data_IF_302621905980
#
_entry.id   IF_302621905980
#
_cell.length_a   1.000
_cell.length_b   1.000
_cell.length_c   1.000
_cell.angle_alpha   90.00
_cell.angle_beta   90.00
_cell.angle_gamma   90.00
#
_symmetry.space_group_name_H-M   'P 1'
#
loop_
_entity.id
_entity.type
_entity.pdbx_description
1 polymer ?
#
# COMPACT_ATOMS: atom_id res chain seq x y z
N UNK A 1 1.53 -7.99 -7.19
CA UNK A 1 1.43 -7.39 -5.88
C UNK A 1 0.77 -6.27 -6.31
N UNK A 2 1.65 -5.32 -7.86
CA UNK A 2 0.38 -3.96 -8.23
C UNK A 2 -1.30 -4.23 -8.46
N UNK A 3 -1.56 -5.97 -8.96
CA UNK A 3 -3.30 -5.51 -8.84
C UNK A 3 -3.89 -5.83 -7.74
N UNK A 4 -2.87 -6.07 -6.75
CA UNK A 4 -3.62 -6.50 -5.30
C UNK A 4 -3.58 -5.15 -4.43
N UNK A 5 -2.92 -4.06 -4.28
CA UNK A 5 -3.01 -2.83 -4.43
C UNK A 5 -3.99 -2.34 -5.45
N UNK A 6 -3.96 -2.39 -6.80
CA UNK A 6 -5.20 -1.63 -7.69
C UNK A 6 -6.47 -2.37 -7.42
N UNK A 7 -6.97 -3.34 -6.64
CA UNK A 7 -7.88 -3.68 -6.50
C UNK A 7 -8.43 -3.19 -5.23
N UNK A 8 -7.28 -3.39 -4.05
CA UNK A 8 -7.67 -2.43 -3.12
C UNK A 8 -8.32 -0.99 -2.80
N UNK A 9 -7.51 -0.62 -3.64
CA UNK A 9 -7.66 0.67 -3.71
C UNK A 9 -8.90 1.09 -4.76
N UNK A 10 -9.00 0.64 -5.72
CA UNK A 10 -10.62 0.45 -6.44
C UNK A 10 -11.72 0.27 -5.59
N UNK A 11 -11.27 -0.97 -4.70
CA UNK A 11 -12.77 -1.36 -3.91
C UNK A 11 -13.15 -0.32 -2.73
N UNK A 12 -11.80 0.14 -1.92
CA UNK A 12 -12.45 1.29 -1.02
C UNK A 12 -12.58 2.73 -1.29
N UNK A 13 -11.80 3.00 -2.74
CA UNK A 13 -12.00 4.73 -3.15
C UNK A 13 -12.60 4.99 -4.27
N UNK A 14 -13.04 3.79 -5.18
CA UNK A 14 -14.00 3.72 -6.54
C UNK A 14 -12.93 4.34 -7.31
N UNK A 15 -11.90 4.60 -7.43
CA UNK A 15 -10.88 5.24 -8.33
C UNK A 15 -9.95 4.45 -8.75
N UNK A 16 -10.07 4.07 -10.22
CA UNK A 16 -8.84 3.30 -10.96
C UNK A 16 -7.78 4.05 -11.05
N UNK A 17 -6.53 3.57 -10.86
CA UNK A 17 -5.43 5.02 -11.04
C UNK A 17 -4.24 3.58 -11.61
N UNK A 18 -4.05 4.06 -13.01
CA UNK A 18 -3.15 3.04 -14.41
C UNK A 18 -1.53 3.20 -13.65
N UNK A 19 -0.74 3.71 -15.09
CA UNK A 19 0.41 3.70 -14.79
C UNK A 19 0.82 4.66 -12.82
N UNK A 20 0.09 5.28 -13.09
CA UNK A 20 0.74 6.59 -12.08
C UNK A 20 0.32 5.86 -10.90
N UNK A 21 -0.05 5.07 -10.40
CA UNK A 21 -0.46 4.57 -8.83
C UNK A 21 0.90 3.80 -8.19
N UNK A 22 1.95 3.73 -9.03
CA UNK A 22 3.05 3.41 -8.37
C UNK A 22 4.04 5.09 -7.72
N UNK A 23 3.85 5.96 -8.24
CA UNK A 23 4.63 7.21 -7.91
C UNK A 23 3.44 7.78 -6.93
N UNK A 24 2.02 7.80 -6.56
CA UNK A 24 1.79 8.41 -6.31
C UNK A 24 1.52 8.10 -4.40
N UNK A 25 1.12 9.35 -3.54
CA UNK A 25 1.40 8.87 -2.39
C UNK A 25 -0.08 8.00 -1.54
N UNK A 26 0.47 7.48 -0.88
CA UNK A 26 -1.25 6.71 -0.54
C UNK A 26 -2.14 7.11 -0.25
N UNK A 27 -2.05 8.61 0.31
CA UNK A 27 -3.16 9.34 1.33
C UNK A 27 -3.48 10.51 0.27
N UNK A 28 -2.91 10.68 -0.83
CA UNK A 28 -3.38 11.38 -2.17
C UNK A 28 -4.38 10.23 -2.91
N UNK A 29 -3.96 8.68 -2.99
CA UNK A 29 -4.89 8.39 -3.85
C UNK A 29 -6.21 7.89 -2.83
N UNK A 30 -6.34 8.03 -1.44
CA UNK A 30 -7.53 8.11 -0.54
C UNK A 30 -7.44 7.28 0.01
N UNK A 31 -6.66 6.75 0.51
CA UNK A 31 -6.03 5.51 1.68
C UNK A 31 -5.85 6.38 3.12
N UNK A 32 -6.86 6.33 4.08
CA UNK A 32 -6.53 7.13 5.21
C UNK A 32 -5.62 5.69 6.10
N UNK A 33 -5.23 5.99 7.19
CA UNK A 33 -4.23 5.02 7.95
C UNK A 33 -4.84 3.84 8.54
N UNK A 34 -5.87 4.03 8.04
CA UNK A 34 -6.85 2.62 8.48
C UNK A 34 -6.73 1.71 7.49
N UNK A 35 -7.17 2.24 6.23
CA UNK A 35 -7.13 1.99 4.88
C UNK A 35 -5.70 1.00 4.55
N UNK A 36 -4.54 2.11 5.27
CA UNK A 36 -3.41 1.79 4.63
C UNK A 36 -2.70 0.42 5.34
N UNK A 37 -3.19 0.55 7.07
CA UNK A 37 -2.96 -0.77 7.49
C UNK A 37 -3.73 -1.92 6.70
N UNK A 38 -5.05 -1.91 6.65
CA UNK A 38 -5.56 -3.13 5.78
C UNK A 38 -4.85 -3.39 4.59
N UNK A 39 -4.57 -2.68 3.54
CA UNK A 39 -3.74 -3.00 2.05
C UNK A 39 -2.59 -3.73 2.73
N UNK A 40 -1.60 -3.25 3.62
CA UNK A 40 -0.25 -4.04 4.32
C UNK A 40 -0.75 -5.31 4.87
N UNK A 41 -1.54 -5.64 5.29
CA UNK A 41 -2.21 -6.91 5.75
C UNK A 41 -2.84 -7.61 4.83
N UNK A 42 -3.29 -7.02 4.05
CA UNK A 42 -3.63 -7.49 2.40
C UNK A 42 -2.51 -8.13 1.24
N UNK A 43 -1.51 -7.53 2.02
CA UNK A 43 -0.27 -7.73 1.03
C UNK A 43 0.60 -8.90 1.53
N UNK A 44 1.23 -8.78 3.39
CA UNK A 44 1.36 -9.71 3.67
C UNK A 44 0.97 -10.96 3.85
N UNK A 45 -0.44 -11.25 3.79
CA UNK A 45 -1.26 -12.38 3.36
C UNK A 45 -1.25 -12.59 2.05
N UNK A 46 -0.92 -12.52 0.93
CA UNK A 46 -0.06 -12.60 -0.71
C UNK A 46 0.74 -12.54 -0.58
N UNK A 47 2.06 -12.32 -0.25
CA UNK A 47 3.44 -12.58 -0.12
C UNK A 47 3.59 -13.45 0.78
N UNK A 48 3.28 -13.84 1.83
CA UNK A 48 3.84 -14.69 2.81
C UNK A 48 4.54 -14.03 3.41
N UNK A 49 5.18 -12.69 3.17
CA UNK A 49 6.47 -11.53 4.02
C UNK A 49 5.18 -10.48 4.93
N UNK A 50 5.57 -10.34 6.29
CA UNK A 50 5.35 -10.20 7.10
C UNK A 50 6.34 -8.85 7.52
N UNK A 51 5.69 -7.68 7.76
CA UNK A 51 6.75 -6.49 7.47
C UNK A 51 7.10 -6.17 8.87
N UNK A 52 8.55 -5.86 9.61
CA UNK A 52 8.93 -5.45 10.94
C UNK A 52 8.01 -4.71 11.18
N UNK A 53 7.78 -4.44 12.57
CA UNK A 53 6.94 -3.68 13.11
C UNK A 53 7.64 -2.12 13.10
N UNK A 54 8.62 -1.99 13.24
CA UNK A 54 9.99 -0.32 12.91
C UNK A 54 9.22 0.29 11.34
N UNK A 55 9.14 -1.35 10.50
CA UNK A 55 9.00 -0.60 9.07
C UNK A 55 7.56 -0.71 9.19
N UNK A 56 6.71 -1.07 9.48
CA UNK A 56 5.44 -0.74 9.25
C UNK A 56 5.23 1.04 10.40
N UNK A 57 5.49 1.09 11.60
CA UNK A 57 5.47 2.48 11.87
C UNK A 57 5.76 3.60 11.36
N UNK A 58 7.03 3.67 10.70
CA UNK A 58 7.55 4.38 9.65
C UNK A 58 6.72 4.80 8.67
N UNK A 59 5.80 3.52 8.15
CA UNK A 59 5.11 3.47 6.72
C UNK A 59 3.60 4.67 6.84
N UNK A 60 3.48 4.77 8.42
CA UNK A 60 2.45 4.86 8.53
C UNK A 60 2.46 6.57 9.05
N UNK A 61 3.71 6.94 9.66
CA UNK A 61 4.31 8.18 10.19
C UNK A 61 4.42 9.16 9.22
N UNK A 62 5.08 8.48 8.09
CA UNK A 62 5.66 9.51 7.09
C UNK A 62 4.94 9.49 5.16
N UNK A 63 5.13 9.73 4.71
CA UNK A 63 4.02 10.01 3.04
C UNK A 63 4.91 9.07 2.53
N UNK A 64 4.11 8.29 1.89
CA UNK A 64 4.61 6.55 1.54
C UNK A 64 3.80 6.47 0.20
N UNK A 65 4.88 5.99 -0.88
CA UNK A 65 4.36 5.97 -2.21
C UNK A 65 4.15 4.68 -2.39
N UNK A 66 3.19 3.97 -3.20
CA UNK A 66 2.85 2.75 -3.53
C UNK A 66 4.21 1.83 -3.85
N UNK A 67 4.79 2.62 -4.63
CA UNK A 67 6.66 1.82 -5.39
C UNK A 67 7.25 1.38 -3.57
N UNK A 68 7.19 2.35 -3.22
CA UNK A 68 8.03 2.30 -1.77
C UNK A 68 7.44 1.28 -0.97
N UNK A 69 6.37 0.70 -0.87
CA UNK A 69 5.73 -0.29 -0.40
C UNK A 69 5.88 -1.58 -1.00
N UNK A 70 5.40 -1.66 -2.53
CA UNK A 70 6.03 -3.07 -3.17
C UNK A 70 7.29 -3.09 -2.42
N UNK A 71 8.60 -2.25 -2.76
CA UNK A 71 9.64 -2.41 -2.70
C UNK A 71 10.21 -3.11 -1.14
N UNK A 72 9.35 -2.46 -0.20
CA UNK A 72 9.05 -3.22 0.96
C UNK A 72 9.28 -4.29 1.25
N UNK A 73 8.36 -5.20 0.38
CA UNK A 73 7.96 -6.49 0.39
C UNK A 73 8.71 -7.04 -0.79
N UNK A 74 9.44 -6.55 -1.35
CA UNK A 74 10.08 -7.20 -2.32
C UNK A 74 11.87 -7.70 -1.95
N UNK A 75 12.22 -6.38 -0.90
CA UNK A 75 13.65 -7.12 -0.22
C UNK A 75 13.72 -8.24 0.66
#
# INVERSE_FOLDING_TARGET
MIDIINTFVERNTGHQYNNDLLTMNVYDAGLDSLLLVGLIVELEANSGKILPEDKLEKMISEDFTFGEIINAFSE
#
